data_IF_668254129377
#
_entry.id   IF_668254129377
#
_cell.length_a   1.000
_cell.length_b   1.000
_cell.length_c   1.000
_cell.angle_alpha   90.00
_cell.angle_beta   90.00
_cell.angle_gamma   90.00
#
_symmetry.space_group_name_H-M   'P 1'
#
loop_
_entity.id
_entity.type
_entity.pdbx_description
1 polymer ?
#
# COMPACT_ATOMS: atom_id res chain seq x y z
N UNK A 1 -20.10 31.54 13.39
CA UNK A 1 -19.22 32.03 14.00
C UNK A 1 -19.03 33.23 13.38
N UNK A 2 -19.36 34.49 15.28
CA UNK A 2 -19.46 35.80 15.43
C UNK A 2 -18.26 36.33 15.11
N UNK A 3 -17.49 37.19 13.92
CA UNK A 3 -16.91 38.02 13.96
C UNK A 3 -16.34 38.67 14.73
N UNK A 4 -15.27 38.71 15.85
CA UNK A 4 -15.32 39.43 17.09
C UNK A 4 -14.30 40.25 16.53
N UNK A 5 -13.48 40.32 15.49
CA UNK A 5 -12.73 41.32 14.96
C UNK A 5 -13.82 42.37 14.18
N UNK A 6 -15.36 42.11 13.65
CA UNK A 6 -15.81 43.44 13.28
C UNK A 6 -16.35 44.29 14.94
N UNK A 7 -16.12 43.79 16.26
CA UNK A 7 -16.41 44.15 17.03
C UNK A 7 -15.31 45.76 17.81
N UNK A 8 -14.41 46.26 16.72
CA UNK A 8 -13.90 47.23 17.08
C UNK A 8 -14.05 48.67 17.52
N UNK A 9 -14.99 49.13 17.36
CA UNK A 9 -16.02 50.29 17.89
C UNK A 9 -17.32 50.51 18.18
N UNK A 10 -18.03 49.44 18.35
CA UNK A 10 -19.48 49.41 19.56
C UNK A 10 -19.40 48.99 20.71
N UNK A 11 -18.01 48.21 20.45
CA UNK A 11 -17.91 47.21 22.58
C UNK A 11 -17.08 48.53 23.07
N UNK A 12 -16.10 49.33 22.43
CA UNK A 12 -15.15 50.22 22.75
C UNK A 12 -15.74 51.28 23.45
N UNK A 13 -17.15 52.10 23.50
CA UNK A 13 -17.70 52.54 23.90
C UNK A 13 -18.29 52.38 25.57
N UNK A 14 -18.54 51.12 26.00
CA UNK A 14 -18.94 50.55 27.16
C UNK A 14 -17.28 49.86 27.69
N UNK A 15 -16.65 49.38 26.84
CA UNK A 15 -15.37 48.88 27.35
C UNK A 15 -14.67 50.19 27.57
N UNK A 16 -15.20 51.57 27.28
CA UNK A 16 -13.74 52.44 27.08
C UNK A 16 -13.98 53.16 28.68
N UNK A 17 -14.85 52.80 29.40
CA UNK A 17 -14.88 52.80 31.58
C UNK A 17 -13.97 52.16 31.96
N UNK A 18 -14.02 50.61 31.56
CA UNK A 18 -13.48 49.33 32.00
C UNK A 18 -11.80 49.44 31.16
N UNK A 19 -11.64 50.04 30.55
CA UNK A 19 -10.63 50.44 29.24
C UNK A 19 -9.62 51.48 29.87
N UNK A 20 -10.40 52.42 30.04
CA UNK A 20 -9.78 53.58 31.04
C UNK A 20 -8.95 53.32 32.10
N UNK A 21 -9.91 52.22 32.99
CA UNK A 21 -9.02 52.12 34.73
C UNK A 21 -7.87 51.09 34.40
N UNK A 22 -8.44 49.99 32.87
CA UNK A 22 -7.34 49.27 32.84
C UNK A 22 -5.87 49.88 32.10
N UNK A 23 -5.86 51.01 31.85
CA UNK A 23 -4.99 51.68 30.88
C UNK A 23 -3.57 51.67 31.17
N UNK A 24 -3.55 51.62 33.12
CA UNK A 24 -2.26 51.88 33.66
C UNK A 24 -1.98 50.30 34.31
N UNK A 25 -2.78 49.29 34.52
CA UNK A 25 -2.72 48.37 35.27
C UNK A 25 -2.38 46.83 34.02
N UNK A 26 -1.48 46.21 34.14
CA UNK A 26 -1.15 45.15 33.30
C UNK A 26 -2.14 44.05 33.87
N UNK A 27 -2.50 43.17 32.39
CA UNK A 27 -3.41 42.34 32.90
C UNK A 27 -3.01 41.31 34.12
N UNK A 28 -3.66 41.16 34.81
CA UNK A 28 -3.04 39.53 35.36
C UNK A 28 -4.33 38.61 35.33
N UNK A 29 -4.15 37.10 36.03
CA UNK A 29 -4.80 36.23 36.15
C UNK A 29 -5.75 36.71 37.08
N UNK A 30 -5.86 36.86 38.43
CA UNK A 30 -6.55 37.59 38.96
C UNK A 30 -7.99 38.78 38.21
N UNK A 31 -7.24 39.45 38.25
CA UNK A 31 -8.23 40.64 37.42
C UNK A 31 -9.27 39.76 36.32
N UNK A 32 -8.37 38.74 35.42
CA UNK A 32 -9.29 38.16 34.30
C UNK A 32 -10.37 37.24 35.06
N UNK A 33 -9.60 36.72 35.98
CA UNK A 33 -10.56 35.77 36.96
C UNK A 33 -12.15 36.40 37.62
N UNK A 34 -11.95 37.70 37.80
CA UNK A 34 -12.82 38.10 38.54
C UNK A 34 -13.55 39.08 36.99
N UNK A 35 -13.48 39.19 36.23
CA UNK A 35 -13.75 39.95 34.82
C UNK A 35 -14.96 38.89 34.31
N UNK A 36 -14.29 37.22 33.98
CA UNK A 36 -15.35 36.61 33.95
C UNK A 36 -16.27 35.89 35.34
N UNK A 37 -16.04 35.92 36.58
CA UNK A 37 -16.80 35.59 37.47
C UNK A 37 -17.98 36.74 37.78
N UNK A 38 -18.03 38.03 37.66
CA UNK A 38 -18.93 38.97 37.85
C UNK A 38 -19.89 39.58 36.49
N UNK A 39 -19.54 38.92 35.57
CA UNK A 39 -20.31 39.35 34.19
C UNK A 39 -21.03 38.01 33.85
N UNK A 40 -22.27 38.12 33.50
CA UNK A 40 -23.33 36.86 32.85
C UNK A 40 -22.59 37.44 30.92
N UNK A 41 -21.90 38.33 30.90
CA UNK A 41 -21.05 38.59 29.27
C UNK A 41 -19.70 38.96 29.27
N UNK A 42 -19.10 37.44 28.10
CA UNK A 42 -17.66 37.64 28.45
C UNK A 42 -16.86 38.76 28.00
N UNK A 43 -17.61 39.52 27.19
CA UNK A 43 -17.42 40.64 26.12
C UNK A 43 -16.00 41.60 27.53
N UNK A 44 -16.35 42.08 28.51
CA UNK A 44 -15.05 42.59 29.21
C UNK A 44 -13.94 42.14 29.27
N UNK A 45 -13.75 40.50 29.61
CA UNK A 45 -12.69 39.48 29.77
C UNK A 45 -12.50 40.08 28.32
N UNK A 46 -12.91 39.52 27.07
CA UNK A 46 -12.58 39.59 25.67
C UNK A 46 -11.68 41.30 25.37
N UNK A 47 -12.04 42.18 25.82
CA UNK A 47 -11.73 43.46 25.30
C UNK A 47 -10.62 43.52 26.44
N UNK A 48 -10.02 42.96 27.56
CA UNK A 48 -9.20 43.36 28.07
C UNK A 48 -8.42 42.23 27.73
N UNK A 49 -8.55 40.82 27.28
CA UNK A 49 -7.69 40.44 26.35
C UNK A 49 -7.17 40.44 24.96
N UNK A 50 -8.00 41.53 24.34
CA UNK A 50 -7.83 42.07 23.02
C UNK A 50 -6.77 43.12 23.27
N UNK A 51 -7.07 44.00 24.50
CA UNK A 51 -5.99 45.14 25.18
C UNK A 51 -4.71 44.55 25.27
N UNK A 52 -4.28 43.50 25.96
CA UNK A 52 -3.49 42.88 26.05
C UNK A 52 -2.36 42.77 24.83
N UNK A 53 -3.02 42.50 23.70
CA UNK A 53 -2.97 42.00 22.07
C UNK A 53 -2.33 43.17 21.41
N UNK A 54 -2.40 44.60 22.10
CA UNK A 54 -2.53 46.19 21.84
C UNK A 54 -0.77 45.91 20.82
N UNK A 55 -0.64 46.70 19.83
CA UNK A 55 1.22 46.21 19.81
C UNK A 55 1.75 45.14 19.61
N UNK A 56 1.31 43.96 19.27
CA UNK A 56 1.77 42.87 18.97
C UNK A 56 1.86 42.97 17.48
N UNK A 57 2.85 42.73 17.15
CA UNK A 57 3.36 42.93 15.50
C UNK A 57 3.23 41.25 14.54
N UNK A 58 3.59 40.23 15.36
CA UNK A 58 2.83 39.47 14.75
C UNK A 58 2.11 38.62 15.43
N UNK A 59 1.67 37.10 14.66
CA UNK A 59 0.86 36.20 15.25
C UNK A 59 1.68 35.44 16.45
N UNK A 60 2.95 35.42 16.07
CA UNK A 60 4.00 34.45 17.58
C UNK A 60 3.99 35.60 18.49
N UNK A 61 3.90 36.73 18.03
CA UNK A 61 4.20 37.70 19.40
C UNK A 61 2.77 37.55 19.84
N UNK A 62 1.77 37.80 19.48
CA UNK A 62 0.26 37.38 20.36
C UNK A 62 0.08 36.52 20.79
N UNK A 63 0.70 35.17 20.60
CA UNK A 63 1.04 33.97 21.32
C UNK A 63 1.33 33.85 22.62
N UNK A 64 2.72 34.78 22.35
CA UNK A 64 4.00 35.01 23.26
C UNK A 64 2.90 35.43 24.85
N UNK A 65 2.37 36.80 23.64
CA UNK A 65 1.95 37.88 25.03
C UNK A 65 0.48 37.06 26.15
N UNK A 66 -0.42 36.08 25.41
CA UNK A 66 -1.01 35.54 25.95
C UNK A 66 -1.12 34.41 26.92
N UNK A 67 -0.18 33.61 26.27
CA UNK A 67 0.40 32.29 27.30
C UNK A 67 0.50 32.65 28.29
N UNK A 68 1.45 33.98 28.91
CA UNK A 68 2.00 33.99 30.55
C UNK A 68 0.29 34.14 31.31
N UNK A 69 -0.48 34.69 30.93
CA UNK A 69 -2.17 34.54 31.90
C UNK A 69 -2.40 33.13 32.32
N UNK A 70 -2.01 32.07 30.96
CA UNK A 70 -2.63 30.72 30.98
C UNK A 70 -1.70 29.60 31.92
N UNK A 71 -0.60 30.65 32.58
CA UNK A 71 0.33 29.65 33.41
C UNK A 71 -0.05 29.97 34.94
N UNK A 72 -1.08 30.94 34.99
CA UNK A 72 -2.02 30.76 36.59
C UNK A 72 -3.01 30.12 36.70
N UNK A 73 -3.19 30.56 38.23
CA UNK A 73 -4.74 29.65 38.04
C UNK A 73 -5.90 30.31 37.43
N UNK A 74 -6.17 30.16 36.25
CA UNK A 74 -7.54 30.19 36.09
C UNK A 74 -8.75 29.14 35.93
N UNK A 75 -9.77 30.36 36.69
CA UNK A 75 -11.25 29.82 36.64
C UNK A 75 -12.03 28.92 35.32
N UNK A 76 -12.42 27.98 35.19
CA UNK A 76 -13.24 27.67 34.26
C UNK A 76 -13.65 28.42 33.63
N UNK A 77 -14.45 29.51 33.33
CA UNK A 77 -14.37 30.54 32.65
C UNK A 77 -13.61 31.41 31.81
N UNK A 78 -12.44 31.85 33.01
CA UNK A 78 -11.72 32.46 32.26
C UNK A 78 -10.47 31.78 31.05
N UNK A 79 -11.07 30.25 31.27
CA UNK A 79 -10.31 29.32 30.61
C UNK A 79 -11.19 29.07 29.11
N UNK A 80 -12.82 29.29 29.46
CA UNK A 80 -13.59 29.08 28.24
C UNK A 80 -13.66 30.77 27.29
N UNK A 81 -13.07 31.31 28.02
CA UNK A 81 -13.16 32.87 27.09
C UNK A 81 -11.25 32.94 26.59
N UNK A 82 -10.78 32.15 27.09
CA UNK A 82 -9.12 32.35 26.85
C UNK A 82 -8.88 31.52 25.21
N UNK A 83 -10.12 30.22 25.46
CA UNK A 83 -9.67 29.13 24.49
C UNK A 83 -10.41 29.50 23.26
N UNK A 84 -11.75 30.35 23.93
CA UNK A 84 -12.38 31.18 22.48
C UNK A 84 -11.02 31.85 21.60
N UNK A 85 -10.88 33.20 22.39
CA UNK A 85 -9.99 33.91 21.67
C UNK A 85 -8.33 32.95 21.19
N UNK A 86 -7.29 32.48 21.53
CA UNK A 86 -7.07 31.43 21.41
C UNK A 86 -6.94 30.24 19.64
N UNK A 87 -8.32 30.03 20.17
CA UNK A 87 -8.90 29.39 18.97
C UNK A 87 -9.13 30.18 18.15
N UNK A 88 -9.52 31.56 18.00
CA UNK A 88 -9.61 32.72 16.82
C UNK A 88 -8.29 32.84 16.21
N UNK A 89 -7.05 33.36 16.96
CA UNK A 89 -5.94 33.92 16.74
C UNK A 89 -5.57 32.31 16.27
N UNK A 90 -5.49 31.12 16.51
CA UNK A 90 -4.98 29.96 16.16
C UNK A 90 -5.76 30.06 14.44
N UNK A 91 -7.20 30.10 14.54
CA UNK A 91 -8.13 29.46 12.90
C UNK A 91 -7.01 30.52 11.67
N UNK A 92 -6.32 31.76 11.84
CA UNK A 92 -5.87 32.08 10.94
C UNK A 92 -4.76 31.60 10.45
N UNK A 93 -4.90 31.15 8.84
CA UNK A 93 -3.78 30.50 8.23
C UNK A 93 -2.49 30.81 8.28
N UNK A 94 -2.40 32.26 8.20
CA UNK A 94 -0.75 32.79 8.52
C UNK A 94 -0.61 32.68 10.11
N UNK A 95 -0.95 32.50 10.77
CA UNK A 95 -0.43 31.81 12.18
C UNK A 95 0.69 30.59 12.12
N UNK A 96 -0.22 29.68 11.07
CA UNK A 96 0.46 28.62 10.69
C UNK A 96 2.09 29.10 10.21
N UNK A 97 2.51 29.60 9.30
CA UNK A 97 3.37 30.14 8.19
C UNK A 97 4.40 30.69 9.69
N UNK A 98 3.59 31.55 10.33
CA UNK A 98 4.86 32.45 11.58
C UNK A 98 5.22 31.15 12.81
N UNK A 99 4.46 30.55 12.93
CA UNK A 99 5.21 29.22 13.75
C UNK A 99 5.64 28.16 13.58
N UNK A 100 5.62 27.70 11.85
CA UNK A 100 6.28 26.51 11.54
C UNK A 100 7.06 26.86 10.13
N UNK A 101 7.06 28.29 9.90
CA UNK A 101 7.55 28.80 8.40
C UNK A 101 6.94 28.23 7.25
N UNK A 102 7.19 29.42 6.11
CA UNK A 102 5.97 29.49 5.12
C UNK A 102 6.59 27.61 3.64
N UNK A 103 7.42 27.46 4.28
CA UNK A 103 8.60 26.57 3.46
C UNK A 103 8.45 25.03 3.82
N UNK A 104 7.51 25.23 4.82
CA UNK A 104 7.34 23.34 5.55
C UNK A 104 6.42 22.14 4.48
N UNK A 105 7.68 21.15 4.47
CA UNK A 105 6.56 19.91 3.56
C UNK A 105 4.95 20.12 4.29
N UNK A 106 3.99 19.25 4.12
CA UNK A 106 2.87 19.60 4.05
C UNK A 106 2.54 18.63 5.01
N UNK A 107 3.04 17.20 4.77
CA UNK A 107 3.17 16.14 5.64
C UNK A 107 3.88 16.35 6.55
N UNK A 108 4.80 17.05 7.25
CA UNK A 108 5.62 17.53 8.39
C UNK A 108 4.86 18.55 9.35
N UNK A 109 4.28 19.27 8.70
CA UNK A 109 3.17 20.36 8.90
C UNK A 109 1.74 20.05 9.39
N UNK A 110 1.45 18.59 9.08
CA UNK A 110 0.24 17.72 9.50
C UNK A 110 0.62 17.16 11.06
N UNK A 111 1.49 16.63 10.75
CA UNK A 111 2.34 15.80 11.79
C UNK A 111 2.43 16.59 13.33
N UNK A 112 2.97 17.74 13.20
CA UNK A 112 3.24 19.03 14.35
C UNK A 112 1.59 19.12 14.37
N UNK A 113 0.70 19.65 13.41
CA UNK A 113 -0.47 19.64 14.13
C UNK A 113 -1.07 18.81 14.68
N UNK A 114 -0.95 17.76 14.24
CA UNK A 114 -1.79 16.73 14.94
C UNK A 114 -0.87 16.34 16.28
N UNK A 115 0.57 16.64 16.63
CA UNK A 115 0.93 16.27 18.01
C UNK A 115 0.55 17.58 18.78
N UNK A 116 0.02 19.08 18.19
CA UNK A 116 -0.09 19.79 18.69
C UNK A 116 -1.84 19.36 19.44
N UNK A 117 -2.53 18.76 18.81
CA UNK A 117 -3.79 18.60 18.89
C UNK A 117 -4.16 17.47 19.70
N UNK A 118 -3.16 16.91 19.77
CA UNK A 118 -3.05 15.39 20.44
C UNK A 118 -2.55 15.76 22.10
N UNK A 119 -1.55 16.96 21.73
CA UNK A 119 -0.96 16.95 23.24
C UNK A 119 0.56 16.00 23.79
N UNK A 120 0.69 15.92 22.43
CA UNK A 120 2.40 15.28 22.13
C UNK A 120 3.48 15.68 22.08
N UNK A 121 4.86 15.60 22.13
CA UNK A 121 5.42 16.41 21.44
C UNK A 121 5.55 15.95 20.35
N UNK A 122 5.94 16.92 19.63
CA UNK A 122 6.03 16.77 17.86
C UNK A 122 7.81 16.17 17.20
N UNK A 123 7.04 15.14 16.18
CA UNK A 123 8.44 14.66 15.80
C UNK A 123 8.89 15.48 14.66
N UNK A 124 10.11 15.72 15.23
CA UNK A 124 11.13 16.24 14.07
C UNK A 124 12.50 16.66 15.04
N UNK A 125 13.51 17.21 14.21
CA UNK A 125 14.81 17.44 14.55
C UNK A 125 14.84 18.74 15.38
N UNK A 126 15.66 19.02 16.46
CA UNK A 126 15.60 19.63 17.10
C UNK A 126 16.77 21.10 16.30
N UNK A 127 15.69 21.95 15.47
CA UNK A 127 16.33 23.06 14.76
C UNK A 127 15.25 24.24 14.44
N UNK A 128 14.95 24.98 15.42
CA UNK A 128 15.03 26.27 15.41
C UNK A 128 13.12 26.03 15.82
N UNK A 129 13.26 25.15 17.34
CA UNK A 129 11.73 25.75 17.85
C UNK A 129 12.02 26.63 18.36
N UNK A 130 11.02 28.02 17.87
CA UNK A 130 10.81 29.20 18.13
C UNK A 130 9.73 28.88 20.25
N UNK A 131 10.67 29.41 20.77
CA UNK A 131 10.11 29.47 22.26
C UNK A 131 8.31 29.00 22.03
N UNK A 132 8.21 30.11 21.83
CA UNK A 132 6.28 30.18 21.33
C UNK A 132 5.37 28.53 20.88
N UNK A 133 6.34 28.24 20.03
CA UNK A 133 5.66 26.85 19.96
C UNK A 133 5.75 25.64 21.13
N UNK A 134 6.99 25.90 21.69
CA UNK A 134 6.86 24.87 22.77
C UNK A 134 6.19 25.13 24.04
N UNK A 135 5.72 26.76 23.90
CA UNK A 135 5.02 27.02 24.97
C UNK A 135 3.80 26.69 24.89
N UNK A 136 3.30 26.94 23.77
CA UNK A 136 1.49 26.68 23.19
C UNK A 136 1.52 25.33 22.93
N UNK A 137 2.40 24.57 22.61
CA UNK A 137 2.25 22.79 22.67
C UNK A 137 1.73 22.51 24.50
N UNK A 138 2.97 23.05 25.65
CA UNK A 138 2.83 22.65 26.84
C UNK A 138 1.80 23.46 27.06
N UNK A 139 1.06 24.29 26.89
CA UNK A 139 -0.20 25.04 27.41
C UNK A 139 -1.50 23.85 26.53
N UNK A 140 -1.56 23.88 25.64
CA UNK A 140 -2.76 22.95 25.29
C UNK A 140 -2.44 21.87 25.68
N UNK A 141 -1.37 21.50 26.23
CA UNK A 141 -1.35 20.01 26.81
C UNK A 141 -1.76 19.73 28.59
N UNK A 142 -1.71 21.19 28.92
CA UNK A 142 -1.63 21.20 30.16
C UNK A 142 -3.01 21.74 30.44
N UNK A 143 -3.95 22.24 29.74
CA UNK A 143 -5.42 22.45 29.92
C UNK A 143 -6.21 22.05 28.85
N UNK A 144 -7.50 21.71 29.34
CA UNK A 144 -8.49 21.64 28.39
C UNK A 144 -9.07 22.55 27.61
N UNK A 145 -8.73 22.90 26.39
CA UNK A 145 -8.83 24.03 25.13
C UNK A 145 -9.76 23.26 24.08
N UNK A 146 -10.55 22.57 23.69
CA UNK A 146 -11.48 22.11 22.70
C UNK A 146 -11.89 22.81 21.40
N UNK A 147 -12.02 24.20 21.68
CA UNK A 147 -12.33 25.14 19.75
C UNK A 147 -10.53 25.39 19.57
N UNK A 148 -9.73 25.75 20.88
CA UNK A 148 -7.99 25.66 20.02
C UNK A 148 -7.94 23.80 18.84
N UNK A 149 -8.02 23.08 20.13
CA UNK A 149 -8.22 21.58 19.48
C UNK A 149 -8.91 21.47 17.97
N UNK A 150 -10.22 21.89 18.04
CA UNK A 150 -10.73 21.83 16.50
C UNK A 150 -10.38 22.67 15.97
N UNK A 151 -10.04 24.07 16.18
CA UNK A 151 -9.45 25.08 15.03
C UNK A 151 -7.93 23.90 14.65
N UNK A 152 -7.11 23.39 14.87
CA UNK A 152 -5.79 22.96 14.58
C UNK A 152 -6.17 21.39 14.07
N UNK A 153 -7.37 20.79 14.18
CA UNK A 153 -7.99 19.87 12.64
C UNK A 153 -8.20 20.47 11.93
N UNK A 154 -8.95 21.68 12.17
CA UNK A 154 -9.74 21.77 10.99
C UNK A 154 -8.60 23.22 9.99
N UNK A 155 -7.38 22.71 10.28
CA UNK A 155 -5.62 23.03 10.08
C UNK A 155 -5.44 21.96 9.42
N UNK A 156 -5.39 20.71 9.59
CA UNK A 156 -4.80 19.59 9.32
C UNK A 156 -5.54 18.88 8.05
N UNK A 157 -7.00 19.39 8.39
CA UNK A 157 -7.75 18.81 7.32
C UNK A 157 -7.55 20.33 5.76
N UNK A 158 -7.79 21.28 6.14
CA UNK A 158 -7.17 22.25 5.08
C UNK A 158 -5.83 21.78 4.76
N UNK A 159 -4.97 21.56 5.59
CA UNK A 159 -3.59 20.60 4.62
C UNK A 159 -3.47 19.84 3.38
N UNK A 160 -4.60 18.98 4.33
CA UNK A 160 -4.95 17.50 3.64
C UNK A 160 -6.11 17.73 2.04
N UNK A 161 -6.66 18.82 2.37
CA UNK A 161 -7.39 19.39 1.03
C UNK A 161 -6.75 19.95 -0.27
N UNK A 162 -5.77 20.80 0.24
CA UNK A 162 -4.53 21.35 0.05
C UNK A 162 -4.24 20.49 -1.72
N UNK A 163 -4.60 21.24 -3.16
CA UNK A 163 -3.84 20.83 -4.59
C UNK A 163 -2.51 20.82 -4.57
N UNK A 164 -2.08 19.74 -4.75
CA UNK A 164 -0.52 19.37 -5.13
C UNK A 164 0.22 18.43 -4.59
N UNK A 165 1.11 18.44 -4.30
CA UNK A 165 2.37 17.18 -3.81
C UNK A 165 2.15 17.35 -2.07
N UNK A 166 1.74 16.06 -1.60
CA UNK A 166 1.65 16.23 0.11
C UNK A 166 3.12 15.97 0.39
N UNK A 167 4.05 14.74 0.23
CA UNK A 167 5.13 14.70 1.05
C UNK A 167 6.48 14.57 -0.13
N UNK A 168 6.27 13.89 -1.40
CA UNK A 168 6.97 13.78 -2.51
C UNK A 168 6.76 13.83 -3.62
N UNK A 169 7.33 13.81 -4.52
CA UNK A 169 7.64 14.30 -5.80
C UNK A 169 7.34 12.54 -6.63
N UNK A 170 6.93 11.38 -5.68
CA UNK A 170 7.10 10.37 -6.55
C UNK A 170 5.81 9.48 -5.52
N UNK A 171 4.75 9.05 -6.65
CA UNK A 171 3.86 8.54 -6.33
C UNK A 171 3.46 7.52 -5.18
N UNK A 172 4.68 6.62 -5.26
CA UNK A 172 5.07 5.70 -4.07
C UNK A 172 5.24 5.87 -2.59
N UNK A 173 6.19 6.81 -2.41
CA UNK A 173 6.61 7.65 -1.75
C UNK A 173 5.00 8.69 -1.05
N UNK A 174 4.08 9.24 -1.99
CA UNK A 174 2.98 10.32 -1.37
C UNK A 174 2.19 8.95 -0.95
N UNK A 175 2.04 7.63 -1.69
CA UNK A 175 0.73 6.91 -1.63
C UNK A 175 1.65 5.81 0.13
N UNK A 176 2.58 5.97 0.19
CA UNK A 176 3.25 5.85 1.81
C UNK A 176 3.15 5.93 3.02
N UNK A 177 3.24 7.71 2.57
CA UNK A 177 2.91 9.01 3.34
C UNK A 177 1.49 9.01 3.88
N UNK A 178 0.42 8.90 2.61
CA UNK A 178 -1.35 9.17 3.08
C UNK A 178 -1.34 7.48 4.21
N UNK A 179 -1.11 5.99 3.65
CA UNK A 179 -0.70 5.36 4.37
C UNK A 179 -0.36 5.50 6.07
N UNK A 180 0.58 6.16 5.94
CA UNK A 180 1.36 6.45 7.37
C UNK A 180 0.28 7.58 8.16
N UNK A 181 -0.06 8.30 7.63
CA UNK A 181 -1.63 9.41 7.97
C UNK A 181 -2.80 8.36 8.44
N UNK A 182 -3.20 7.57 7.37
CA UNK A 182 -4.10 7.22 8.08
C UNK A 182 -4.23 5.72 9.06
N UNK A 183 -3.44 5.59 9.41
CA UNK A 183 -2.82 4.44 10.57
C UNK A 183 -2.34 5.39 11.77
N UNK A 184 -2.36 6.90 11.70
CA UNK A 184 -2.20 7.66 12.94
C UNK A 184 -3.64 7.98 13.15
N UNK A 185 -4.17 8.56 11.94
CA UNK A 185 -5.65 9.36 12.44
C UNK A 185 -7.02 8.21 13.06
N UNK A 186 -6.72 6.80 12.42
CA UNK A 186 -7.20 5.73 12.68
C UNK A 186 -6.76 4.96 14.23
N UNK A 187 -6.01 6.19 14.89
CA UNK A 187 -5.96 6.06 16.58
C UNK A 187 -6.27 7.18 17.17
N UNK A 188 -6.58 8.26 16.44
CA UNK A 188 -7.15 9.50 17.30
C UNK A 188 -8.86 9.29 17.31
N UNK A 189 -8.84 9.88 18.45
CA UNK A 189 -10.76 9.83 19.06
C UNK A 189 -11.35 10.76 17.65
N UNK A 190 -12.41 10.05 17.32
CA UNK A 190 -13.73 9.69 16.50
C UNK A 190 -13.93 11.39 16.71
N UNK A 191 -14.01 11.87 17.95
CA UNK A 191 -14.68 13.44 18.42
C UNK A 191 -13.98 14.64 17.32
N UNK A 192 -12.80 14.54 17.24
CA UNK A 192 -11.57 15.56 16.67
C UNK A 192 -11.48 15.66 15.60
N UNK A 193 -12.78 15.67 14.44
CA UNK A 193 -13.14 15.68 13.34
C UNK A 193 -12.66 14.58 12.05
N UNK A 194 -12.18 13.59 12.93
CA UNK A 194 -11.53 12.14 12.51
C UNK A 194 -11.94 11.52 10.63
N UNK A 195 -13.09 11.62 10.57
CA UNK A 195 -14.19 11.14 9.24
C UNK A 195 -13.70 11.80 8.15
N UNK A 196 -13.85 13.49 8.65
CA UNK A 196 -13.37 14.09 7.10
C UNK A 196 -11.89 13.94 7.03
N UNK A 197 -10.85 14.20 7.75
CA UNK A 197 -9.73 13.93 7.51
C UNK A 197 -9.32 12.74 6.85
N UNK A 198 -10.09 11.41 7.10
CA UNK A 198 -10.08 10.40 6.67
C UNK A 198 -10.85 10.48 4.93
N UNK A 199 -11.78 11.03 4.89
CA UNK A 199 -12.60 11.04 3.26
C UNK A 199 -11.30 11.96 2.20
N UNK A 200 -10.63 13.17 3.35
CA UNK A 200 -9.87 13.70 2.31
C UNK A 200 -8.58 13.32 1.71
N UNK A 201 -7.85 11.67 2.68
CA UNK A 201 -7.13 11.37 2.35
C UNK A 201 -7.53 10.29 1.71
N UNK A 202 -8.78 9.27 1.49
CA UNK A 202 -9.12 8.57 0.26
C UNK A 202 -9.64 9.81 -0.75
N UNK A 203 -9.95 10.56 -0.60
CA UNK A 203 -10.15 11.28 -1.64
C UNK A 203 -8.64 11.41 -2.71
N UNK A 204 -7.40 11.61 -1.87
CA UNK A 204 -6.33 12.08 -2.55
C UNK A 204 -5.97 10.32 -2.96
N UNK A 205 -5.44 9.69 -1.92
CA UNK A 205 -5.68 7.69 -2.85
C UNK A 205 -6.06 7.87 -3.74
N UNK A 206 -7.06 8.22 -4.06
CA UNK A 206 -8.02 7.76 -5.39
C UNK A 206 -7.77 8.40 -6.85
N UNK A 207 -6.66 10.16 -6.19
CA UNK A 207 -6.28 10.58 -7.33
C UNK A 207 -4.81 10.30 -7.63
N UNK A 208 -4.11 9.69 -6.61
CA UNK A 208 -2.82 8.86 -7.42
C UNK A 208 -3.44 7.42 -8.20
N UNK A 209 -3.95 7.02 -7.34
CA UNK A 209 -4.91 5.51 -8.50
C UNK A 209 -5.27 5.75 -9.22
N UNK A 210 -4.22 6.15 -10.43
CA UNK A 210 -5.39 6.68 -12.14
C UNK A 210 -4.07 5.81 -13.15
N UNK A 211 -4.83 5.92 -14.40
CA UNK A 211 -4.08 4.99 -15.55
C UNK A 211 -2.46 5.81 -15.71
N UNK A 212 -2.55 6.73 -15.25
CA UNK A 212 -1.09 7.46 -15.66
C UNK A 212 -0.57 7.21 -15.15
N UNK A 213 -0.86 7.04 -13.24
CA UNK A 213 -0.01 7.24 -12.22
C UNK A 213 0.26 5.57 -11.75
N UNK A 214 -0.56 4.68 -12.35
CA UNK A 214 0.11 3.69 -11.77
C UNK A 214 0.73 2.70 -12.59
N UNK A 215 1.32 3.15 -13.74
CA UNK A 215 2.78 3.06 -14.54
C UNK A 215 4.07 3.36 -13.58
N UNK A 216 3.60 4.13 -12.71
CA UNK A 216 4.55 4.62 -11.99
C UNK A 216 4.70 3.56 -10.05
N UNK A 217 3.69 3.09 -10.07
CA UNK A 217 3.08 2.42 -8.79
C UNK A 217 3.28 0.58 -9.54
N UNK A 218 3.32 0.59 -10.68
CA UNK A 218 3.29 -0.57 -10.60
C UNK A 218 4.66 -0.34 -12.72
N UNK A 219 5.79 -1.00 -12.23
CA UNK A 219 6.85 -1.31 -12.98
C UNK A 219 6.35 -1.52 -14.41
N UNK A 220 6.64 -0.87 -15.67
CA UNK A 220 6.31 -1.40 -16.64
C UNK A 220 6.77 -2.42 -17.62
N UNK A 221 8.05 -2.15 -16.89
CA UNK A 221 8.84 -3.96 -17.06
C UNK A 221 8.92 -4.96 -16.53
N UNK A 222 8.20 -4.63 -15.10
CA UNK A 222 7.56 -5.90 -14.22
C UNK A 222 6.96 -7.14 -14.96
N UNK A 223 6.78 -8.60 -14.85
CA UNK A 223 6.45 -9.46 -15.23
C UNK A 223 4.87 -9.38 -14.81
N UNK A 224 4.12 -10.34 -15.72
CA UNK A 224 2.92 -9.77 -15.61
C UNK A 224 2.29 -10.11 -14.37
N UNK A 225 2.98 -11.55 -14.09
CA UNK A 225 2.39 -12.24 -12.88
C UNK A 225 2.93 -11.15 -11.29
N UNK A 226 3.81 -10.67 -11.64
CA UNK A 226 4.40 -9.76 -10.33
C UNK A 226 3.40 -8.71 -10.42
N UNK A 227 3.26 -8.18 -11.54
CA UNK A 227 2.00 -6.47 -11.34
C UNK A 227 0.81 -7.10 -11.07
N UNK A 228 0.30 -7.96 -11.40
CA UNK A 228 -1.35 -8.75 -10.52
C UNK A 228 -0.60 -8.69 -8.96
N UNK A 229 0.25 -9.22 -8.69
CA UNK A 229 0.39 -9.47 -7.36
C UNK A 229 0.84 -8.29 -6.65
N UNK A 230 1.27 -7.08 -7.04
CA UNK A 230 1.74 -6.03 -6.58
C UNK A 230 0.11 -4.78 -6.45
N UNK A 231 -0.80 -5.60 -7.41
CA UNK A 231 -2.07 -4.48 -7.94
C UNK A 231 -2.89 -4.94 -6.68
N UNK A 232 -3.17 -6.82 -6.40
CA UNK A 232 -3.65 -7.31 -5.27
C UNK A 232 -3.08 -6.89 -3.88
N UNK A 233 -1.82 -6.27 -3.55
CA UNK A 233 -1.38 -5.72 -2.38
C UNK A 233 -1.96 -4.59 -2.16
N UNK A 234 -1.86 -3.78 -3.07
CA UNK A 234 -2.20 -1.94 -3.02
C UNK A 234 -3.55 -2.18 -2.97
N UNK A 235 -4.37 -3.26 -3.33
CA UNK A 235 -6.31 -3.65 -3.18
C UNK A 235 -6.18 -3.47 -1.56
N UNK A 236 -5.27 -4.14 -1.15
CA UNK A 236 -5.81 -4.51 0.50
C UNK A 236 -5.05 -3.31 1.30
N UNK A 237 -3.98 -2.78 0.79
CA UNK A 237 -3.96 -1.40 1.53
C UNK A 237 -4.20 0.11 1.59
N UNK A 238 -4.47 0.00 -0.39
CA UNK A 238 -5.77 1.26 0.26
C UNK A 238 -6.99 1.66 0.59
N UNK A 239 -7.14 2.47 1.06
CA UNK A 239 -8.07 2.92 1.67
C UNK A 239 -9.43 3.67 0.39
N UNK A 240 -10.89 3.77 1.05
CA UNK A 240 -11.63 4.46 -0.02
C UNK A 240 -12.26 3.40 -1.26
N UNK A 241 -13.38 3.33 -1.17
CA UNK A 241 -13.90 3.06 -2.55
C UNK A 241 -13.78 3.20 -3.93
N UNK A 242 -13.83 4.43 -4.21
CA UNK A 242 -13.31 5.22 -5.39
C UNK A 242 -12.10 4.15 -6.04
N UNK A 243 -10.54 4.11 -5.00
CA UNK A 243 -9.50 3.68 -5.56
C UNK A 243 -8.93 2.10 -5.46
N UNK A 244 -10.16 1.12 -4.89
CA UNK A 244 -10.55 0.05 -4.74
C UNK A 244 -11.05 0.07 -6.28
N UNK A 245 -12.52 0.59 -6.99
CA UNK A 245 -12.55 0.02 -7.92
C UNK A 245 -11.56 0.60 -9.14
N UNK A 246 -10.86 1.73 -9.13
CA UNK A 246 -10.25 1.43 -10.01
C UNK A 246 -8.99 0.33 -10.03
N UNK A 247 -8.76 0.16 -8.75
CA UNK A 247 -7.69 -1.07 -8.99
C UNK A 247 -8.03 -2.13 -9.46
N UNK A 248 -9.41 -2.61 -8.79
CA UNK A 248 -10.26 -3.53 -9.79
C UNK A 248 -10.04 -3.98 -11.49
N UNK A 249 -10.35 -2.52 -11.73
CA UNK A 249 -10.50 -2.27 -13.58
C UNK A 249 -8.89 -2.69 -14.08
N UNK A 250 -8.01 -2.28 -13.41
CA UNK A 250 -6.81 -2.18 -14.00
C UNK A 250 -6.29 -3.65 -13.42
N UNK A 251 -6.95 -4.28 -12.54
CA UNK A 251 -6.49 -6.08 -12.34
C UNK A 251 -7.66 -6.60 -13.49
N UNK A 252 -8.73 -6.09 -14.11
CA UNK A 252 -9.77 -6.95 -14.97
C UNK A 252 -8.95 -6.50 -16.66
N UNK A 253 -8.12 -5.37 -16.85
CA UNK A 253 -6.70 -4.95 -17.79
C UNK A 253 -5.63 -5.95 -17.70
N UNK A 254 -5.19 -6.46 -16.58
CA UNK A 254 -4.05 -7.30 -16.34
C UNK A 254 -4.58 -8.87 -16.78
N UNK A 255 -5.39 -9.33 -16.32
CA UNK A 255 -6.34 -10.47 -16.63
C UNK A 255 -6.81 -10.71 -17.83
N UNK A 256 -6.91 -9.48 -18.78
CA UNK A 256 -7.24 -9.99 -20.21
C UNK A 256 -6.63 -11.57 -20.85
N UNK A 257 -7.26 -11.93 -21.55
CA UNK A 257 -7.20 -13.24 -22.00
C UNK A 257 -5.56 -13.31 -22.60
N UNK A 258 -5.43 -12.46 -23.54
CA UNK A 258 -4.35 -12.22 -24.69
C UNK A 258 -3.16 -11.49 -23.42
N UNK A 259 -3.14 -11.02 -22.54
CA UNK A 259 -2.05 -10.86 -21.83
C UNK A 259 -1.49 -11.95 -21.17
N UNK A 260 -2.37 -12.39 -20.41
CA UNK A 260 -1.73 -13.59 -19.24
C UNK A 260 -0.95 -14.73 -19.94
N UNK A 261 -1.75 -15.16 -21.20
CA UNK A 261 -1.59 -16.25 -22.25
C UNK A 261 -0.11 -15.54 -22.67
N UNK A 262 0.36 -14.52 -23.16
CA UNK A 262 1.46 -14.44 -24.03
C UNK A 262 2.71 -14.01 -22.65
N UNK A 263 2.34 -13.27 -21.38
CA UNK A 263 3.32 -13.39 -20.68
C UNK A 263 3.57 -14.54 -20.04
N UNK A 264 2.53 -15.85 -20.13
CA UNK A 264 3.12 -17.49 -19.76
C UNK A 264 4.00 -18.01 -20.94
N UNK A 265 3.76 -17.41 -22.28
CA UNK A 265 4.21 -17.97 -23.18
C UNK A 265 6.33 -17.32 -23.59
N UNK A 266 5.87 -16.32 -22.82
CA UNK A 266 6.98 -15.30 -23.27
C UNK A 266 8.26 -15.48 -22.04
N UNK A 267 7.59 -16.19 -20.91
CA UNK A 267 8.65 -16.31 -19.62
C UNK A 267 9.49 -17.28 -19.75
N UNK A 268 10.74 -17.20 -19.41
CA UNK A 268 11.87 -18.00 -19.26
C UNK A 268 11.80 -19.14 -18.46
N UNK A 269 10.09 -19.32 -17.70
CA UNK A 269 9.98 -19.91 -16.99
C UNK A 269 9.64 -21.46 -16.86
N UNK A 270 9.91 -22.49 -16.22
CA UNK A 270 9.34 -23.86 -16.57
C UNK A 270 8.13 -23.63 -15.75
N UNK A 271 7.40 -25.14 -17.07
CA UNK A 271 6.29 -25.28 -16.50
C UNK A 271 5.61 -25.14 -14.62
N UNK A 272 6.48 -26.10 -14.42
CA UNK A 272 6.34 -26.09 -12.81
C UNK A 272 6.92 -24.58 -11.70
N UNK A 273 7.80 -23.40 -12.22
CA UNK A 273 7.19 -22.74 -11.43
C UNK A 273 6.24 -21.45 -12.07
N UNK A 274 6.08 -21.43 -13.50
CA UNK A 274 4.62 -20.99 -13.73
C UNK A 274 3.46 -21.75 -13.11
N UNK A 275 3.03 -22.96 -12.86
CA UNK A 275 2.05 -23.54 -11.73
C UNK A 275 2.17 -22.83 -10.40
N UNK A 276 3.69 -22.62 -10.38
CA UNK A 276 3.80 -22.21 -8.74
C UNK A 276 3.23 -20.48 -8.67
N UNK A 277 3.73 -20.02 -9.34
CA UNK A 277 3.05 -18.59 -9.49
C UNK A 277 1.36 -18.45 -9.23
N UNK A 278 0.86 -19.57 -10.00
CA UNK A 278 -0.08 -18.98 -10.45
C UNK A 278 -1.34 -19.72 -9.08
N UNK A 279 -1.01 -20.92 -8.52
CA UNK A 279 -0.97 -21.46 -7.45
C UNK A 279 -1.05 -20.22 -6.56
N UNK A 280 0.14 -19.41 -6.05
CA UNK A 280 0.44 -18.31 -5.37
C UNK A 280 -0.71 -17.06 -5.13
N UNK A 281 -1.33 -16.73 -6.60
CA UNK A 281 -2.02 -15.73 -7.19
C UNK A 281 -2.95 -16.19 -6.26
N UNK A 282 -3.73 -17.21 -7.06
CA UNK A 282 -5.17 -17.62 -6.40
C UNK A 282 -5.09 -17.89 -5.00
N UNK A 283 -4.22 -18.26 -4.49
CA UNK A 283 -4.03 -18.15 -2.96
C UNK A 283 -4.64 -17.09 -2.71
N UNK A 284 -3.64 -15.79 -3.15
CA UNK A 284 -4.02 -14.24 -2.35
C UNK A 284 -5.24 -13.94 -3.08
N UNK A 285 -6.29 -14.42 -4.17
CA UNK A 285 -6.98 -13.52 -4.79
C UNK A 285 -8.01 -14.00 -3.66
N UNK A 286 -7.72 -15.92 -3.10
CA UNK A 286 -9.18 -16.43 -1.98
C UNK A 286 -9.03 -15.55 -0.96
N UNK A 287 -7.92 -15.46 -0.44
CA UNK A 287 -7.30 -14.94 1.16
C UNK A 287 -7.72 -13.15 1.17
N UNK A 288 -7.68 -12.49 0.25
CA UNK A 288 -7.56 -10.97 -0.47
C UNK A 288 -8.86 -10.16 0.54
N UNK A 289 -8.68 -8.89 0.11
CA UNK A 289 -9.81 -8.49 0.39
C UNK A 289 -10.96 -8.07 -0.21
N UNK A 290 -10.43 -8.40 -1.82
CA UNK A 290 -10.96 -8.16 -3.23
C UNK A 290 -12.44 -8.49 -2.77
N UNK A 291 -14.25 -7.65 -3.56
CA UNK A 291 -14.68 -8.49 -3.65
C UNK A 291 -15.58 -9.48 -3.94
N UNK A 292 -16.39 -9.82 -3.30
CA UNK A 292 -16.67 -11.28 -3.89
C UNK A 292 -16.87 -11.29 -5.59
N UNK A 293 -17.55 -10.61 -5.96
CA UNK A 293 -18.21 -10.93 -7.30
C UNK A 293 -16.78 -10.57 -8.10
N UNK A 294 -15.60 -9.65 -7.82
CA UNK A 294 -14.44 -9.58 -8.82
C UNK A 294 -13.58 -10.68 -8.22
N UNK A 295 -13.64 -11.22 -7.28
CA UNK A 295 -13.10 -12.54 -6.83
C UNK A 295 -13.02 -13.74 -7.78
N UNK A 296 -14.61 -14.04 -7.67
CA UNK A 296 -15.04 -14.97 -8.64
C UNK A 296 -14.34 -14.69 -10.16
N UNK A 297 -14.52 -13.75 -10.78
CA UNK A 297 -14.19 -13.26 -12.03
C UNK A 297 -12.23 -13.33 -12.13
N UNK A 298 -11.99 -12.91 -11.31
CA UNK A 298 -10.49 -13.06 -11.00
C UNK A 298 -9.78 -14.61 -10.90
N UNK A 299 -10.44 -15.61 -10.58
CA UNK A 299 -10.34 -16.91 -10.36
C UNK A 299 -10.77 -17.44 -11.59
N UNK A 300 -12.04 -17.44 -12.03
CA UNK A 300 -12.60 -18.08 -13.21
C UNK A 300 -11.53 -17.85 -14.55
N UNK A 301 -10.88 -16.53 -14.74
CA UNK A 301 -10.33 -16.27 -15.38
C UNK A 301 -8.33 -17.18 -15.64
N UNK A 302 -8.39 -17.12 -14.21
CA UNK A 302 -6.88 -17.80 -13.83
C UNK A 302 -6.88 -19.15 -13.88
N UNK A 303 -8.07 -19.82 -13.47
CA UNK A 303 -8.76 -21.19 -13.96
C UNK A 303 -8.18 -21.50 -15.90
N UNK A 304 -9.00 -20.56 -16.13
CA UNK A 304 -9.31 -20.72 -17.69
C UNK A 304 -7.77 -20.83 -18.09
N UNK A 305 -6.68 -19.70 -17.62
CA UNK A 305 -5.43 -20.15 -17.85
C UNK A 305 -4.57 -21.00 -17.59
N UNK A 306 -4.24 -21.32 -16.51
CA UNK A 306 -4.37 -23.01 -15.97
C UNK A 306 -4.60 -24.08 -16.94
N UNK A 307 -5.92 -23.92 -17.18
CA UNK A 307 -6.33 -25.28 -18.51
C UNK A 307 -6.38 -24.79 -19.31
N UNK A 308 -5.64 -23.91 -20.52
CA UNK A 308 -5.02 -23.75 -21.50
C UNK A 308 -3.50 -24.21 -21.05
N UNK A 309 -2.85 -23.89 -20.59
CA UNK A 309 -1.85 -24.40 -20.47
C UNK A 309 -1.60 -26.07 -20.21
N UNK A 310 -2.35 -26.70 -19.30
CA UNK A 310 -2.44 -27.75 -19.62
C UNK A 310 -2.70 -28.43 -20.46
N UNK A 311 -3.87 -27.80 -21.64
CA UNK A 311 -3.91 -28.23 -22.90
C UNK A 311 -2.72 -28.25 -24.08
N UNK A 312 -1.90 -26.92 -23.83
CA UNK A 312 -0.63 -26.84 -24.25
C UNK A 312 0.39 -27.96 -23.75
N UNK A 313 0.78 -28.33 -22.62
CA UNK A 313 1.12 -29.39 -22.61
C UNK A 313 1.13 -30.78 -23.17
N UNK A 314 -0.49 -30.77 -23.05
CA UNK A 314 -0.81 -32.17 -23.73
C UNK A 314 -1.01 -32.09 -24.90
N UNK A 315 -1.03 -31.30 -26.05
CA UNK A 315 -0.67 -30.90 -27.69
C UNK A 315 1.01 -30.81 -27.83
N UNK A 316 1.81 -31.25 -26.74
CA UNK A 316 3.17 -31.67 -26.93
C UNK A 316 3.00 -33.08 -27.44
N UNK A 317 1.80 -34.00 -27.17
CA UNK A 317 1.92 -35.26 -27.79
C UNK A 317 2.38 -35.16 -29.25
N UNK A 318 2.35 -34.16 -29.99
CA UNK A 318 2.92 -34.02 -31.66
C UNK A 318 4.67 -34.18 -31.03
N UNK A 319 5.39 -34.13 -30.25
CA UNK A 319 6.89 -34.24 -29.97
C UNK A 319 6.88 -35.79 -31.08
N UNK A 320 8.01 -35.30 -31.87
CA UNK A 320 8.45 -36.07 -32.64
C UNK A 320 9.04 -37.41 -31.92
N UNK A 321 8.53 -38.97 -32.43
CA UNK A 321 8.32 -40.42 -31.55
C UNK A 321 9.17 -40.91 -32.35
N UNK A 322 10.36 -41.28 -31.62
CA UNK A 322 11.35 -42.21 -32.72
C UNK A 322 10.81 -43.75 -31.81
N UNK A 323 11.06 -44.68 -32.65
CA UNK A 323 10.49 -46.38 -32.14
C UNK A 323 11.88 -46.71 -31.67
N UNK A 324 11.69 -47.63 -30.73
CA UNK A 324 12.74 -48.37 -30.39
C UNK A 324 13.27 -49.51 -31.54
N UNK A 325 14.67 -49.46 -31.82
CA UNK A 325 15.41 -50.39 -32.48
C UNK A 325 15.82 -51.70 -31.88
N UNK A 326 16.05 -52.55 -32.54
CA UNK A 326 16.97 -53.60 -32.23
C UNK A 326 17.97 -53.95 -30.89
N UNK A 327 17.70 -53.89 -29.73
CA UNK A 327 18.60 -53.72 -28.52
C UNK A 327 18.70 -52.68 -27.83
N UNK A 328 17.31 -51.70 -28.38
CA UNK A 328 16.82 -50.51 -27.57
C UNK A 328 16.76 -51.12 -25.89
N UNK A 329 16.78 -50.37 -24.92
CA UNK A 329 16.07 -51.15 -23.50
C UNK A 329 16.54 -50.04 -22.35
N UNK A 330 15.20 -50.25 -21.40
CA UNK A 330 15.52 -49.38 -20.14
C UNK A 330 16.09 -50.16 -19.01
N UNK A 331 16.74 -49.82 -17.88
CA UNK A 331 16.74 -50.69 -16.85
C UNK A 331 15.81 -50.22 -15.67
N UNK A 332 14.92 -50.96 -15.07
CA UNK A 332 14.07 -50.32 -14.49
C UNK A 332 14.05 -51.40 -13.07
N UNK A 333 14.63 -50.69 -11.61
CA UNK A 333 14.35 -52.20 -10.69
C UNK A 333 14.95 -53.21 -11.21
N UNK A 334 16.65 -52.76 -11.52
CA UNK A 334 17.54 -53.76 -11.71
C UNK A 334 16.84 -54.95 -12.66
N UNK A 335 15.60 -54.30 -13.87
CA UNK A 335 15.15 -55.40 -14.69
C UNK A 335 15.46 -54.76 -16.14
N UNK A 336 15.78 -55.32 -16.95
CA UNK A 336 16.04 -54.78 -18.76
C UNK A 336 15.18 -55.24 -18.87
N UNK A 337 14.34 -54.25 -19.77
CA UNK A 337 13.11 -53.71 -20.25
C UNK A 337 13.39 -53.11 -21.74
N UNK A 338 12.50 -54.04 -22.85
CA UNK A 338 12.56 -53.55 -24.31
C UNK A 338 11.90 -52.23 -24.38
N UNK A 339 12.82 -51.39 -24.72
CA UNK A 339 12.27 -49.67 -25.18
C UNK A 339 11.16 -49.79 -26.73
N UNK A 340 10.23 -49.52 -26.33
CA UNK A 340 8.99 -49.68 -27.39
C UNK A 340 8.96 -48.20 -28.11
N UNK A 341 8.95 -47.18 -27.11
CA UNK A 341 9.01 -45.93 -27.90
C UNK A 341 9.87 -44.84 -27.03
N UNK A 342 10.08 -43.91 -27.20
CA UNK A 342 11.12 -42.61 -26.89
C UNK A 342 10.66 -41.37 -27.61
N UNK A 343 10.41 -39.98 -26.85
CA UNK A 343 10.09 -38.67 -27.45
C UNK A 343 11.14 -37.62 -26.08
N UNK A 344 11.38 -36.56 -26.78
CA UNK A 344 11.87 -35.37 -25.82
C UNK A 344 11.14 -35.54 -24.13
N UNK A 345 10.07 -36.08 -24.15
CA UNK A 345 9.43 -35.99 -22.59
C UNK A 345 9.15 -37.19 -22.01
N UNK A 346 9.18 -38.20 -22.78
CA UNK A 346 8.77 -39.55 -22.17
C UNK A 346 9.23 -40.74 -23.08
N UNK A 347 9.33 -42.03 -22.34
CA UNK A 347 9.46 -43.28 -22.60
C UNK A 347 8.48 -44.16 -22.23
N UNK A 348 8.19 -45.43 -23.46
CA UNK A 348 7.28 -46.54 -23.56
C UNK A 348 8.01 -47.67 -23.45
N UNK A 349 8.26 -48.22 -22.48
CA UNK A 349 8.86 -49.75 -22.69
C UNK A 349 8.00 -51.15 -22.08
N UNK A 350 7.71 -51.87 -22.76
CA UNK A 350 7.49 -53.72 -22.42
C UNK A 350 7.70 -54.53 -23.41
N UNK A 351 7.46 -55.97 -23.15
CA UNK A 351 6.18 -56.16 -22.01
C UNK A 351 6.95 -56.05 -20.44
N UNK A 352 6.14 -55.68 -19.79
CA UNK A 352 6.75 -56.35 -18.04
C UNK A 352 6.04 -56.79 -17.44
N UNK A 353 6.08 -57.57 -16.69
CA UNK A 353 6.39 -58.65 -15.67
C UNK A 353 5.94 -58.27 -14.28
N UNK A 354 6.20 -57.11 -14.19
CA UNK A 354 6.11 -55.96 -12.49
C UNK A 354 5.00 -55.66 -12.49
N UNK A 355 4.06 -55.71 -11.15
CA UNK A 355 3.45 -54.25 -10.64
C UNK A 355 3.89 -52.82 -10.74
N UNK A 356 3.54 -52.13 -11.72
CA UNK A 356 3.81 -50.82 -11.61
C UNK A 356 2.54 -49.88 -11.43
N UNK A 357 2.50 -48.93 -10.69
CA UNK A 357 1.17 -48.30 -10.67
C UNK A 357 1.26 -46.74 -11.48
N UNK A 358 0.25 -46.20 -11.41
CA UNK A 358 0.44 -44.41 -12.04
C UNK A 358 0.50 -43.66 -10.97
N UNK A 359 1.44 -42.29 -11.00
CA UNK A 359 2.22 -41.58 -10.46
C UNK A 359 3.26 -42.19 -9.54
N UNK A 360 3.91 -43.79 -9.74
CA UNK A 360 4.74 -44.11 -9.44
C UNK A 360 6.06 -43.34 -9.61
N UNK A 361 6.80 -42.92 -8.67
CA UNK A 361 8.63 -42.50 -9.19
C UNK A 361 9.59 -43.57 -9.46
N UNK A 362 10.55 -43.72 -10.44
CA UNK A 362 11.52 -44.87 -9.99
C UNK A 362 12.73 -43.81 -10.69
N UNK A 363 13.74 -44.94 -10.51
CA UNK A 363 15.03 -44.30 -11.23
C UNK A 363 14.82 -45.22 -11.89
N UNK A 364 15.39 -44.62 -13.66
CA UNK A 364 16.03 -45.49 -14.96
C UNK A 364 16.78 -45.26 -15.83
N UNK A 365 17.32 -46.36 -16.02
CA UNK A 365 18.56 -45.82 -16.99
C UNK A 365 18.27 -46.11 -18.71
N UNK A 366 18.18 -45.36 -19.32
CA UNK A 366 18.20 -45.69 -20.78
C UNK A 366 19.20 -45.81 -21.81
N UNK A 367 19.07 -46.82 -22.71
CA UNK A 367 19.88 -46.95 -23.48
C UNK A 367 19.33 -47.01 -25.28
N UNK A 368 20.05 -46.20 -25.71
CA UNK A 368 19.25 -46.43 -27.30
C UNK A 368 20.19 -46.16 -28.05
N UNK A 369 20.19 -46.70 -29.20
CA UNK A 369 21.07 -46.63 -30.39
C UNK A 369 20.90 -45.60 -31.64
N UNK A 370 21.58 -44.71 -31.61
CA UNK A 370 20.67 -43.75 -32.96
C UNK A 370 22.04 -43.57 -33.60
N UNK A 371 21.42 -42.84 -34.80
CA UNK A 371 22.20 -42.41 -36.01
C UNK A 371 23.68 -42.00 -35.65
N UNK A 372 23.51 -41.47 -34.28
CA UNK A 372 24.92 -40.39 -34.41
C UNK A 372 25.65 -41.24 -33.02
N UNK A 373 25.64 -42.39 -33.00
CA UNK A 373 25.60 -43.36 -31.79
C UNK A 373 24.94 -43.85 -30.97
N UNK A 374 25.50 -44.59 -29.52
CA UNK A 374 24.51 -44.79 -28.23
C UNK A 374 24.36 -43.89 -27.35
N UNK A 375 23.23 -43.66 -27.10
CA UNK A 375 22.74 -42.46 -26.15
C UNK A 375 22.31 -43.74 -24.43
N UNK A 376 23.11 -42.72 -23.83
CA UNK A 376 23.22 -43.60 -22.70
C UNK A 376 22.68 -42.73 -21.32
N UNK A 377 21.48 -42.89 -20.48
CA UNK A 377 21.83 -41.60 -19.50
C UNK A 377 20.55 -42.11 -17.87
N UNK A 378 21.15 -41.74 -17.03
CA UNK A 378 20.12 -42.20 -15.79
C UNK A 378 19.32 -41.08 -15.55
N UNK A 379 17.87 -41.44 -15.46
CA UNK A 379 16.90 -40.31 -15.25
C UNK A 379 15.45 -41.10 -14.20
N UNK A 380 15.35 -39.55 -13.70
CA UNK A 380 13.70 -40.31 -12.74
C UNK A 380 12.81 -40.29 -13.65
N UNK A 381 11.70 -40.77 -13.27
CA UNK A 381 10.87 -41.02 -14.04
C UNK A 381 9.44 -40.91 -13.09
N UNK A 382 8.44 -40.81 -14.23
CA UNK A 382 7.16 -41.13 -12.98
C UNK A 382 5.75 -41.52 -13.91
N UNK A 383 5.61 -43.08 -13.45
CA UNK A 383 4.97 -43.53 -14.06
C UNK A 383 3.15 -42.92 -15.09
N UNK A 384 2.83 -42.64 -16.10
CA UNK A 384 1.74 -42.32 -16.07
C UNK A 384 0.58 -42.70 -16.99
N UNK A 385 1.44 -44.52 -17.36
CA UNK A 385 0.32 -45.05 -17.37
C UNK A 385 0.80 -46.31 -17.60
N UNK A 386 -0.02 -47.72 -17.50
CA UNK A 386 0.27 -49.28 -17.36
C UNK A 386 -0.83 -49.66 -18.08
N UNK A 387 -0.76 -50.35 -19.52
CA UNK A 387 -2.15 -50.82 -20.19
C UNK A 387 -0.67 -51.98 -20.98
N UNK A 388 -1.77 -53.10 -21.37
CA UNK A 388 -0.97 -54.21 -22.13
C UNK A 388 0.19 -54.87 -21.99
N UNK A 389 0.73 -54.86 -20.77
CA UNK A 389 2.15 -55.19 -20.27
C UNK A 389 3.05 -54.30 -20.55
N UNK A 390 2.76 -53.11 -20.97
CA UNK A 390 3.77 -51.48 -21.32
C UNK A 390 3.50 -50.55 -20.39
N UNK A 391 4.46 -49.88 -20.24
CA UNK A 391 4.64 -48.89 -18.91
C UNK A 391 5.13 -47.85 -19.78
N UNK A 392 4.06 -46.83 -20.10
CA UNK A 392 4.36 -45.30 -20.76
C UNK A 392 5.03 -44.50 -19.39
N UNK A 393 5.78 -43.62 -19.26
CA UNK A 393 6.59 -42.98 -18.15
C UNK A 393 6.85 -41.35 -18.58
N UNK A 394 7.13 -40.74 -18.33
CA UNK A 394 7.60 -39.59 -18.17
C UNK A 394 8.89 -39.39 -17.16
N UNK A 395 9.89 -38.83 -17.55
CA UNK A 395 11.27 -38.58 -17.54
C UNK A 395 11.53 -37.33 -17.22
N UNK A 396 12.48 -36.96 -16.26
CA UNK A 396 13.21 -35.87 -15.69
C UNK A 396 14.60 -36.15 -15.78
N UNK A 397 15.50 -35.25 -16.78
CA UNK A 397 16.33 -35.34 -17.17
C UNK A 397 17.48 -34.94 -15.37
N UNK A 398 18.30 -35.46 -14.77
CA UNK A 398 18.66 -35.04 -13.66
C UNK A 398 19.66 -34.28 -14.43
N UNK A 399 20.63 -34.18 -15.48
CA UNK A 399 21.64 -33.51 -15.53
C UNK A 399 21.38 -32.51 -16.92
N UNK A 400 21.04 -31.50 -16.81
CA UNK A 400 21.08 -30.62 -18.50
C UNK A 400 21.95 -31.31 -19.66
N UNK A 401 23.19 -31.78 -19.17
CA UNK A 401 23.50 -32.00 -20.39
C UNK A 401 22.78 -33.29 -21.04
N UNK A 402 21.70 -33.92 -20.44
CA UNK A 402 20.97 -35.23 -20.66
C UNK A 402 20.02 -34.81 -21.16
N UNK A 403 19.37 -33.37 -20.78
CA UNK A 403 18.32 -33.03 -21.64
C UNK A 403 18.50 -32.60 -22.85
N UNK A 404 19.71 -31.71 -23.12
CA UNK A 404 20.31 -30.57 -24.30
C UNK A 404 20.47 -32.51 -25.35
N UNK A 405 21.13 -33.36 -24.38
CA UNK A 405 21.31 -34.65 -26.30
C UNK A 405 20.12 -34.80 -26.38
N UNK A 406 19.02 -35.28 -25.44
CA UNK A 406 17.91 -35.64 -25.88
C UNK A 406 16.72 -34.37 -26.72
N UNK A 407 16.97 -33.65 -26.78
CA UNK A 407 16.45 -32.45 -27.33
C UNK A 407 17.19 -32.21 -28.82
N UNK A 408 18.60 -32.37 -28.86
CA UNK A 408 19.17 -32.61 -30.18
C UNK A 408 19.26 -33.60 -30.88
N UNK A 409 19.12 -35.01 -30.62
CA UNK A 409 18.21 -35.43 -31.19
C UNK A 409 17.05 -35.55 -31.59
N UNK A 410 16.46 -35.12 -31.03
CA UNK A 410 15.07 -34.88 -31.67
C UNK A 410 14.66 -34.26 -32.73
N UNK A 411 15.57 -32.99 -32.05
CA UNK A 411 15.34 -32.26 -33.06
C UNK A 411 16.30 -32.66 -34.81
N UNK A 412 16.87 -32.96 -34.84
CA UNK A 412 17.73 -33.34 -35.97
C UNK A 412 16.79 -35.12 -36.62
N UNK A 413 16.02 -35.47 -35.82
CA UNK A 413 14.79 -36.55 -36.42
C UNK A 413 14.20 -35.82 -36.84
N UNK A 414 13.79 -34.65 -36.23
CA UNK A 414 12.05 -33.63 -36.49
C UNK A 414 12.76 -33.03 -38.40
N UNK A 415 14.00 -32.99 -38.23
CA UNK A 415 14.39 -32.12 -39.61
C UNK A 415 14.47 -33.15 -40.53
N UNK A 416 15.41 -34.66 -40.41
CA UNK A 416 14.86 -35.61 -41.46
C UNK A 416 14.11 -36.25 -41.83
N UNK A 417 13.06 -36.16 -40.95
CA UNK A 417 11.12 -36.38 -41.63
C UNK A 417 10.89 -35.19 -42.40
N UNK A 418 11.24 -34.15 -42.75
CA UNK A 418 10.80 -33.06 -43.79
C UNK A 418 11.64 -32.95 -44.85
N UNK A 419 12.99 -33.59 -44.96
CA UNK A 419 13.03 -33.60 -46.25
C UNK A 419 12.99 -35.27 -47.30
#
# INVERSE_FOLDING_TARGET
>A
MRDLFVYTDAIFSNAKKLVLDLSDAALSVNLLNVLCANSSDLKPAFAALTHLLRGATSWTDKIERLLPLGEGKLTPAALGAFDDLLSEILARPAVLDDLYGATEAREARILRLLAMAERTAPPGPPGATEPARQKLVRFLGTFDLPLCRAVLMAHVKRVMDLPGIFASRSPTEELAALQRMLKLFSKIDPAIGRADIIASIEARVGRLITPDMMGKLVPEGAPQFRKIALVLDLYDEVPGEVARTALIKFLNLLFDEGSLTRAMQSSKQTPAETAQELDSLMGRINTGSTPKPARQLLVERLLACIAKLHAASIDMRGSSRAAGGVGDYVIVRDERVDLVNWSTVGVLFGPVMGKYMVNQKLRLALRVHTNKGPVQFDTDIEIVRVQNGQVAARYFCVRNQDDQMVKAHFAFVAKTKKS
#
